data_IF_334292896086
#
_entry.id   IF_334292896086
#
_cell.length_a   1.000
_cell.length_b   1.000
_cell.length_c   1.000
_cell.angle_alpha   90.00
_cell.angle_beta   90.00
_cell.angle_gamma   90.00
#
_symmetry.space_group_name_H-M   'P 1'
#
loop_
_entity.id
_entity.type
_entity.pdbx_description
1 polymer ?
#
# COMPACT_ATOMS: atom_id res chain seq x y z
N UNK A 1 -44.30 2.67 -73.80
CA UNK A 1 -45.42 3.51 -73.17
C UNK A 1 -44.91 4.65 -72.48
N UNK A 2 -45.28 5.52 -73.09
CA UNK A 2 -44.70 7.37 -72.16
C UNK A 2 -45.57 8.07 -71.21
N UNK A 3 -45.84 8.21 -70.48
CA UNK A 3 -46.74 9.43 -69.82
C UNK A 3 -45.58 9.64 -68.65
N UNK A 4 -44.91 10.83 -68.73
CA UNK A 4 -45.30 12.23 -68.66
C UNK A 4 -46.15 12.80 -67.33
N UNK A 5 -45.78 13.60 -66.79
CA UNK A 5 -46.18 14.87 -65.65
C UNK A 5 -45.04 15.59 -65.00
N UNK A 6 -44.86 17.13 -64.91
CA UNK A 6 -45.27 18.08 -65.59
C UNK A 6 -44.50 19.10 -64.55
N UNK A 7 -43.77 19.91 -64.68
CA UNK A 7 -42.91 21.15 -64.52
C UNK A 7 -44.01 22.14 -64.09
N UNK A 8 -42.99 23.11 -62.97
CA UNK A 8 -44.01 24.56 -62.36
C UNK A 8 -42.94 25.12 -61.51
N UNK A 9 -42.15 26.11 -62.52
CA UNK A 9 -41.67 27.40 -62.89
C UNK A 9 -40.88 27.58 -61.30
N UNK A 10 -39.97 29.05 -62.04
CA UNK A 10 -38.83 29.66 -61.78
C UNK A 10 -38.91 30.96 -60.93
N UNK A 11 -39.03 31.66 -60.02
CA UNK A 11 -38.53 32.61 -59.85
C UNK A 11 -37.20 33.16 -58.76
N UNK A 12 -36.61 33.51 -59.67
CA UNK A 12 -35.21 34.19 -58.96
C UNK A 12 -35.41 35.64 -58.53
N UNK A 13 -35.48 36.24 -57.49
CA UNK A 13 -34.83 37.21 -56.74
C UNK A 13 -33.33 37.80 -56.28
N UNK A 14 -32.99 38.47 -57.49
CA UNK A 14 -31.81 39.13 -56.92
C UNK A 14 -31.65 39.95 -55.93
N UNK A 15 -30.88 39.59 -54.48
CA UNK A 15 -30.59 41.21 -53.69
C UNK A 15 -29.06 40.76 -53.44
N UNK A 16 -28.08 42.30 -54.46
CA UNK A 16 -27.24 42.64 -53.57
C UNK A 16 -27.16 42.72 -52.54
N UNK A 17 -25.84 42.62 -51.39
CA UNK A 17 -24.82 43.85 -51.18
C UNK A 17 -23.91 42.32 -50.13
N UNK A 18 -22.55 43.31 -50.32
CA UNK A 18 -21.33 43.24 -49.14
C UNK A 18 -20.81 42.01 -49.09
N UNK A 19 -19.75 41.62 -50.15
CA UNK A 19 -18.54 40.71 -49.95
C UNK A 19 -17.79 41.55 -48.69
N UNK A 20 -17.62 40.93 -46.86
CA UNK A 20 -17.18 41.57 -46.30
C UNK A 20 -16.13 39.96 -46.51
N UNK A 21 -14.85 40.26 -46.39
CA UNK A 21 -13.58 39.63 -46.02
C UNK A 21 -13.66 38.43 -44.37
N UNK A 22 -13.97 37.43 -44.20
CA UNK A 22 -13.86 36.56 -42.64
C UNK A 22 -12.54 36.62 -43.21
N UNK A 23 -11.87 37.26 -41.76
CA UNK A 23 -10.78 37.60 -40.91
C UNK A 23 -10.62 36.05 -40.72
N UNK A 24 -9.38 35.30 -40.95
CA UNK A 24 -9.02 34.08 -40.63
C UNK A 24 -8.89 34.15 -38.84
N UNK A 25 -9.58 33.27 -38.50
CA UNK A 25 -9.84 32.83 -36.91
C UNK A 25 -8.47 32.32 -36.64
N UNK A 26 -7.43 33.01 -36.45
CA UNK A 26 -6.15 32.13 -35.58
C UNK A 26 -6.92 30.80 -34.66
N UNK A 27 -6.48 29.89 -35.22
CA UNK A 27 -6.49 28.52 -34.28
C UNK A 27 -5.36 28.72 -32.74
N UNK A 28 -6.62 28.55 -31.82
CA UNK A 28 -5.58 28.74 -30.56
C UNK A 28 -4.63 27.88 -30.67
N UNK A 29 -3.23 27.87 -30.13
CA UNK A 29 -2.57 26.90 -29.95
C UNK A 29 -1.97 26.31 -28.74
N UNK A 30 -2.24 25.03 -28.34
CA UNK A 30 -2.32 24.14 -27.57
C UNK A 30 -1.18 25.01 -26.29
N UNK A 31 -1.50 25.30 -25.68
CA UNK A 31 -0.78 26.35 -24.55
C UNK A 31 0.08 25.13 -23.84
N UNK A 32 1.05 24.55 -24.00
CA UNK A 32 1.79 23.47 -23.30
C UNK A 32 1.75 23.98 -22.16
N UNK A 33 1.39 22.90 -21.01
CA UNK A 33 1.54 23.44 -19.91
C UNK A 33 2.30 23.67 -19.10
N UNK A 34 2.97 24.84 -18.79
CA UNK A 34 3.71 24.21 -17.63
C UNK A 34 4.20 23.40 -16.88
N UNK A 35 4.79 22.44 -16.91
CA UNK A 35 4.77 21.51 -15.71
C UNK A 35 4.88 21.78 -14.47
N UNK A 36 3.62 21.43 -13.93
CA UNK A 36 3.08 21.58 -12.19
C UNK A 36 4.76 21.62 -11.78
N UNK A 37 5.46 22.02 -10.86
CA UNK A 37 6.34 21.53 -10.34
C UNK A 37 6.10 20.43 -9.35
N UNK A 38 6.77 19.33 -9.60
CA UNK A 38 6.49 18.11 -8.42
C UNK A 38 7.17 18.51 -7.19
N UNK A 39 6.21 18.59 -5.77
CA UNK A 39 6.02 19.08 -4.71
C UNK A 39 7.12 18.16 -4.27
N UNK A 40 8.77 18.77 -4.17
CA UNK A 40 10.01 18.27 -3.54
C UNK A 40 9.10 17.19 -2.46
N UNK A 41 9.43 16.32 -1.72
CA UNK A 41 8.60 15.59 -0.12
C UNK A 41 9.26 17.05 0.84
N UNK A 42 8.67 16.97 1.46
CA UNK A 42 9.40 17.98 2.30
C UNK A 42 9.86 16.72 3.14
N UNK A 43 10.80 16.75 3.01
CA UNK A 43 11.50 15.60 4.28
C UNK A 43 12.27 16.19 5.85
N UNK A 44 11.46 15.63 7.03
CA UNK A 44 11.45 16.53 7.92
C UNK A 44 12.79 15.59 9.26
N UNK A 45 14.18 16.29 8.56
CA UNK A 45 15.21 15.64 9.42
C UNK A 45 15.26 16.30 11.15
N UNK A 46 14.99 15.36 11.86
CA UNK A 46 15.14 15.62 13.50
C UNK A 46 16.35 14.16 14.00
N UNK A 47 16.92 15.05 14.91
CA UNK A 47 17.96 14.42 15.92
C UNK A 47 17.47 13.60 17.20
N UNK A 48 17.99 12.53 16.97
CA UNK A 48 17.50 10.76 18.27
C UNK A 48 17.82 11.56 19.58
N UNK A 49 16.97 12.53 20.31
CA UNK A 49 17.68 12.70 21.65
C UNK A 49 17.09 11.50 22.81
N UNK A 50 17.51 10.18 22.52
CA UNK A 50 17.42 9.65 23.42
C UNK A 50 17.98 9.34 24.62
N UNK A 51 18.89 9.89 24.95
CA UNK A 51 20.16 10.01 26.26
C UNK A 51 21.61 9.28 25.80
N UNK A 52 21.11 7.98 26.28
CA UNK A 52 22.98 6.96 26.36
C UNK A 52 22.22 5.89 25.85
N UNK A 53 20.35 5.64 26.04
CA UNK A 53 20.55 4.57 25.06
C UNK A 53 19.72 4.89 23.43
N UNK A 54 19.94 3.45 23.08
CA UNK A 54 19.50 3.48 21.97
C UNK A 54 18.19 3.43 21.60
N UNK A 55 17.40 4.21 20.57
CA UNK A 55 15.77 4.40 20.60
C UNK A 55 15.87 2.96 18.85
N UNK A 56 14.48 2.38 19.73
CA UNK A 56 13.64 1.36 19.12
C UNK A 56 12.76 2.04 18.09
N UNK A 57 12.98 1.17 16.76
CA UNK A 57 12.02 1.59 15.68
C UNK A 57 11.56 0.20 16.07
N UNK A 58 9.82 0.48 16.38
CA UNK A 58 8.93 -0.38 16.56
C UNK A 58 7.70 -0.48 15.34
N UNK A 59 7.35 -1.71 15.33
CA UNK A 59 6.00 -1.54 14.18
C UNK A 59 4.84 -1.34 14.73
N UNK A 60 4.66 -1.12 15.42
CA UNK A 60 2.98 -0.29 16.10
C UNK A 60 3.85 0.97 16.88
N UNK A 61 2.91 2.26 16.83
CA UNK A 61 3.04 3.15 17.88
C UNK A 61 2.36 2.79 19.10
N UNK A 62 3.57 1.68 20.14
CA UNK A 62 3.30 1.21 21.08
C UNK A 62 4.65 0.79 21.82
N UNK A 63 5.06 1.00 22.96
CA UNK A 63 6.32 0.46 23.61
C UNK A 63 6.05 -1.43 23.69
N UNK A 64 4.51 -1.93 23.27
CA UNK A 64 4.57 -3.12 23.02
C UNK A 64 5.01 -3.93 21.96
N UNK A 65 4.89 -2.72 21.17
CA UNK A 65 5.50 -3.19 19.48
C UNK A 65 6.74 -4.03 19.52
N UNK A 66 7.00 -4.71 18.61
CA UNK A 66 8.08 -5.49 18.32
C UNK A 66 9.49 -4.42 17.76
N UNK A 67 10.47 -4.63 18.37
CA UNK A 67 11.48 -3.81 17.54
C UNK A 67 11.81 -4.41 16.78
N UNK A 68 11.91 -3.41 15.60
CA UNK A 68 12.00 -3.76 14.34
C UNK A 68 13.96 -3.27 13.86
N UNK A 69 14.23 -2.06 14.98
CA UNK A 69 15.52 -1.70 14.48
C UNK A 69 16.23 -0.96 15.54
N UNK A 70 17.23 -0.61 15.85
CA UNK A 70 17.41 0.36 16.94
C UNK A 70 18.56 1.81 16.01
N UNK A 71 18.35 2.78 16.86
CA UNK A 71 18.66 4.24 16.01
C UNK A 71 19.57 4.44 17.05
N UNK A 72 21.02 4.97 17.19
CA UNK A 72 21.74 5.55 17.83
C UNK A 72 21.62 6.77 18.43
N UNK A 73 22.03 7.30 20.02
CA UNK A 73 21.59 8.80 20.33
C UNK A 73 22.17 9.39 19.39
N UNK A 74 21.64 10.79 18.88
CA UNK A 74 22.46 11.39 18.10
C UNK A 74 22.11 11.79 16.71
N UNK A 75 21.94 10.39 16.46
CA UNK A 75 21.56 10.24 14.79
C UNK A 75 20.35 11.13 14.49
N UNK A 76 20.97 11.41 13.25
CA UNK A 76 20.00 12.03 12.42
C UNK A 76 18.97 11.35 11.21
N UNK A 77 17.78 11.44 11.65
CA UNK A 77 16.39 10.80 11.09
C UNK A 77 16.09 11.53 10.04
N UNK A 78 15.05 11.25 8.92
CA UNK A 78 14.32 11.71 8.24
C UNK A 78 12.79 10.84 8.57
N UNK A 79 12.20 11.87 9.49
CA UNK A 79 10.62 11.52 9.65
C UNK A 79 9.46 11.49 8.66
N UNK A 80 8.82 10.48 8.03
CA UNK A 80 8.01 10.86 6.55
C UNK A 80 6.61 11.38 7.54
N UNK A 81 6.27 10.58 8.46
CA UNK A 81 4.78 10.96 9.14
C UNK A 81 5.32 11.01 10.48
N UNK A 82 3.41 11.63 11.24
CA UNK A 82 3.23 11.00 12.59
C UNK A 82 2.33 10.60 13.33
N UNK A 83 2.28 9.45 14.45
CA UNK A 83 0.84 9.17 14.51
C UNK A 83 0.71 9.10 15.54
N UNK A 84 -0.90 8.80 16.23
CA UNK A 84 -1.00 8.84 17.71
C UNK A 84 -0.82 7.29 18.00
N UNK A 85 -0.68 6.88 19.51
CA UNK A 85 0.11 6.09 20.01
C UNK A 85 0.06 5.90 22.01
N UNK A 86 0.58 5.07 22.24
CA UNK A 86 1.00 4.99 23.79
C UNK A 86 1.16 5.69 23.90
N UNK A 87 1.00 6.26 25.38
CA UNK A 87 1.97 7.48 25.96
C UNK A 87 3.20 6.84 26.38
N UNK A 88 4.05 7.94 26.03
CA UNK A 88 5.65 7.50 26.55
C UNK A 88 6.04 8.84 26.83
N UNK A 89 7.22 8.63 28.28
CA UNK A 89 7.60 9.46 28.96
C UNK A 89 9.67 9.30 28.11
N UNK A 90 9.72 10.33 27.89
CA UNK A 90 11.48 10.33 27.40
C UNK A 90 12.00 11.85 27.99
N UNK A 91 13.29 12.06 27.16
CA UNK A 91 14.00 12.64 27.11
C UNK A 91 13.39 14.37 26.73
N UNK A 92 12.60 14.33 26.08
CA UNK A 92 11.68 15.35 25.52
C UNK A 92 10.02 15.53 26.13
N UNK A 93 10.21 14.99 27.47
CA UNK A 93 9.10 15.01 27.77
C UNK A 93 7.77 13.59 27.81
N UNK A 94 6.23 13.82 27.99
CA UNK A 94 5.89 12.58 27.77
C UNK A 94 4.61 13.04 26.84
N UNK A 95 4.76 12.49 25.81
CA UNK A 95 3.91 12.19 24.68
C UNK A 95 3.01 11.40 23.83
N UNK A 96 2.02 11.00 23.08
CA UNK A 96 1.27 9.90 22.94
C UNK A 96 1.57 10.32 21.33
N UNK A 97 2.44 10.86 20.67
CA UNK A 97 3.08 10.76 19.33
C UNK A 97 4.21 9.67 19.23
N UNK A 98 4.19 9.52 17.65
CA UNK A 98 5.28 8.60 17.12
C UNK A 98 5.36 9.42 15.83
N UNK A 99 6.71 8.95 15.54
CA UNK A 99 7.26 9.47 14.27
C UNK A 99 7.72 8.08 13.56
N UNK A 100 7.02 8.15 12.30
CA UNK A 100 7.18 6.99 11.62
C UNK A 100 8.62 7.10 10.75
N UNK A 101 9.50 6.53 9.98
CA UNK A 101 10.64 6.41 9.25
C UNK A 101 10.75 5.05 8.59
N UNK A 102 11.88 5.52 7.80
CA UNK A 102 12.81 4.26 7.84
C UNK A 102 14.31 4.69 7.89
N UNK A 103 14.97 3.58 8.66
CA UNK A 103 15.97 3.49 9.09
C UNK A 103 17.07 2.56 8.92
N UNK A 104 18.02 2.28 7.98
CA UNK A 104 18.78 0.85 7.90
C UNK A 104 18.21 -0.07 7.33
N UNK A 105 16.74 0.04 6.45
CA UNK A 105 15.65 -0.61 5.60
C UNK A 105 14.91 -0.72 6.97
N UNK A 106 14.64 -1.18 8.34
CA UNK A 106 13.59 -0.74 9.03
C UNK A 106 12.41 0.08 9.20
N UNK A 107 11.56 0.24 8.85
CA UNK A 107 10.65 1.16 8.54
C UNK A 107 9.33 0.85 9.56
N UNK A 108 9.45 1.99 10.75
CA UNK A 108 8.35 1.86 11.30
C UNK A 108 8.37 3.01 12.27
N UNK A 109 7.67 2.67 13.38
CA UNK A 109 7.35 4.25 14.76
C UNK A 109 8.53 4.13 15.85
N UNK A 110 8.82 5.45 16.17
CA UNK A 110 10.09 5.87 17.36
C UNK A 110 8.92 6.86 18.32
N UNK A 111 8.79 6.46 19.67
CA UNK A 111 8.13 7.52 20.24
C UNK A 111 8.85 9.09 19.89
N UNK A 112 8.02 10.18 20.36
CA UNK A 112 8.58 11.77 19.62
C UNK A 112 8.86 12.09 20.98
N UNK A 113 8.67 11.42 22.30
CA UNK A 113 9.63 11.47 23.25
C UNK A 113 11.21 11.03 23.83
N UNK A 114 11.77 11.00 22.40
CA UNK A 114 13.28 11.01 22.27
C UNK A 114 13.56 11.35 21.07
N UNK A 115 12.80 12.24 20.24
CA UNK A 115 13.42 13.07 19.16
C UNK A 115 12.92 14.31 19.24
N UNK A 116 14.09 15.38 18.83
CA UNK A 116 14.30 16.85 19.47
C UNK A 116 13.32 17.43 19.01
N UNK A 117 13.02 18.46 19.98
CA UNK A 117 11.65 19.02 19.64
C UNK A 117 9.81 17.99 20.01
N UNK A 118 9.94 16.89 20.43
CA UNK A 118 9.03 15.82 20.39
C UNK A 118 7.75 16.02 19.50
N UNK A 119 6.89 16.88 20.23
CA UNK A 119 5.72 17.15 19.76
C UNK A 119 5.54 18.42 19.14
N UNK A 120 6.48 19.72 19.79
CA UNK A 120 6.35 20.62 18.77
C UNK A 120 7.11 20.32 17.42
N UNK A 121 7.47 19.47 16.97
CA UNK A 121 8.24 19.29 15.66
C UNK A 121 6.99 19.39 14.58
N UNK A 122 6.67 20.42 13.73
CA UNK A 122 5.78 20.30 12.59
C UNK A 122 5.85 19.20 11.91
N UNK A 123 5.24 17.85 11.52
CA UNK A 123 5.28 17.16 11.27
C UNK A 123 4.12 16.32 10.80
N UNK A 124 3.79 16.54 9.18
CA UNK A 124 2.34 15.62 9.23
C UNK A 124 1.83 14.62 9.72
N UNK A 125 0.49 14.20 9.49
CA UNK A 125 0.02 13.34 10.09
C UNK A 125 0.41 11.94 9.15
N UNK A 126 0.67 10.56 9.53
CA UNK A 126 0.49 9.73 8.58
C UNK A 126 -0.62 9.45 7.74
N UNK A 127 -0.94 9.27 6.28
CA UNK A 127 -2.56 9.37 5.65
C UNK A 127 -2.55 7.95 6.32
N UNK A 128 -2.13 6.86 6.59
CA UNK A 128 -2.35 5.91 7.51
C UNK A 128 -2.02 6.09 8.93
N UNK A 129 -2.81 5.32 9.98
CA UNK A 129 -2.85 5.65 10.82
C UNK A 129 -2.85 4.14 11.80
N UNK A 130 -1.81 3.16 11.91
CA UNK A 130 -2.18 1.63 12.17
C UNK A 130 -2.42 2.43 14.13
N UNK A 131 -3.25 2.83 14.64
CA UNK A 131 -3.84 2.78 16.05
C UNK A 131 -2.79 1.44 16.37
N UNK A 132 -2.12 1.97 18.13
CA UNK A 132 -1.86 1.03 19.15
C UNK A 132 -3.21 0.64 19.60
N UNK A 133 -3.42 -1.35 19.08
CA UNK A 133 -4.16 -1.24 19.52
C UNK A 133 -3.71 -2.23 21.19
N UNK A 134 -3.89 -1.97 22.21
CA UNK A 134 -3.62 -2.77 23.37
C UNK A 134 -3.40 -4.13 23.84
N UNK A 135 -4.62 -4.29 22.73
CA UNK A 135 -4.99 -5.82 22.59
C UNK A 135 -5.07 -6.41 20.80
N UNK A 136 -4.76 -7.60 20.04
CA UNK A 136 -5.55 -7.84 19.10
C UNK A 136 -6.85 -7.34 19.11
N UNK A 137 -6.96 -5.95 17.43
CA UNK A 137 -8.37 -5.78 17.78
C UNK A 137 -9.30 -6.74 17.51
N UNK A 138 -10.41 -6.58 18.59
CA UNK A 138 -11.68 -8.30 17.88
C UNK A 138 -12.18 -7.50 16.55
N UNK A 139 -12.24 -9.13 15.66
CA UNK A 139 -12.40 -8.45 14.36
C UNK A 139 -13.42 -7.68 14.35
N UNK A 140 -13.94 -6.65 13.01
CA UNK A 140 -14.52 -6.06 13.03
C UNK A 140 -16.15 -7.05 13.38
N UNK A 141 -16.86 -6.37 14.19
CA UNK A 141 -18.24 -6.46 14.57
C UNK A 141 -19.03 -6.24 13.86
N UNK A 142 -19.78 -7.27 12.59
CA UNK A 142 -20.47 -6.43 11.38
C UNK A 142 -20.03 -7.65 9.94
N UNK A 143 -20.63 -7.70 9.39
CA UNK A 143 -20.59 -8.05 8.37
C UNK A 143 -19.70 -6.81 7.11
N UNK A 144 -18.51 -7.16 6.99
CA UNK A 144 -18.08 -6.10 6.49
C UNK A 144 -18.18 -5.89 4.41
N UNK A 145 -18.56 -4.45 4.69
CA UNK A 145 -18.83 -3.96 2.50
C UNK A 145 -17.72 -4.76 1.95
N UNK A 146 -17.65 -5.16 1.11
CA UNK A 146 -16.52 -5.63 0.16
C UNK A 146 -15.68 -4.21 0.02
N UNK A 147 -15.32 -3.34 -0.04
CA UNK A 147 -14.95 -2.11 -0.09
C UNK A 147 -14.15 -2.18 1.37
N UNK A 148 -14.30 -2.64 2.64
CA UNK A 148 -13.62 -2.83 3.64
C UNK A 148 -13.05 -3.87 4.34
N UNK A 149 -13.25 -5.39 3.49
CA UNK A 149 -12.36 -6.46 3.13
C UNK A 149 -10.42 -6.41 3.13
N UNK A 150 -10.32 -5.34 2.07
CA UNK A 150 -9.06 -5.01 1.47
C UNK A 150 -8.39 -4.37 2.66
N UNK A 151 -9.02 -3.02 3.16
CA UNK A 151 -8.50 -2.38 4.22
C UNK A 151 -8.30 -3.24 5.67
N UNK A 152 -9.50 -4.27 5.31
CA UNK A 152 -9.39 -4.68 7.77
C UNK A 152 -7.89 -6.01 6.77
N UNK A 153 -7.85 -6.83 5.64
CA UNK A 153 -6.85 -7.40 5.27
C UNK A 153 -5.20 -6.97 5.11
N UNK A 154 -5.34 -5.64 5.54
CA UNK A 154 -3.82 -4.72 5.51
C UNK A 154 -3.86 -4.65 7.23
N UNK A 155 -4.82 -4.37 7.38
CA UNK A 155 -4.93 -4.05 8.81
C UNK A 155 -4.12 -5.53 10.02
N UNK A 156 -4.89 -6.68 9.81
CA UNK A 156 -5.10 -7.52 10.00
C UNK A 156 -3.26 -7.89 9.49
N UNK A 157 -2.78 -7.90 7.96
CA UNK A 157 -1.21 -8.19 8.43
C UNK A 157 -0.11 -7.39 8.90
N UNK A 158 -0.66 -6.05 9.51
CA UNK A 158 0.56 -5.13 9.89
C UNK A 158 0.39 -5.56 11.19
N UNK A 159 -0.92 -6.03 11.74
CA UNK A 159 -0.43 -6.45 13.34
C UNK A 159 0.30 -7.55 13.59
N UNK A 160 0.88 -8.20 12.59
CA UNK A 160 1.66 -9.12 12.70
C UNK A 160 3.55 -9.02 12.33
N UNK A 161 3.42 -7.97 12.42
CA UNK A 161 4.86 -7.26 11.50
C UNK A 161 5.89 -7.46 13.16
N UNK A 162 6.95 -8.64 12.70
CA UNK A 162 7.89 -9.13 13.23
C UNK A 162 7.96 -10.27 14.27
N UNK A 163 6.80 -11.10 13.45
CA UNK A 163 6.46 -12.43 14.27
C UNK A 163 7.28 -13.14 13.74
N UNK A 164 8.34 -13.82 14.29
CA UNK A 164 9.16 -14.90 13.71
C UNK A 164 8.39 -16.51 13.82
N UNK A 165 9.36 -16.77 12.95
CA UNK A 165 9.31 -18.24 13.26
C UNK A 165 9.96 -18.83 14.57
N UNK A 166 9.40 -20.03 15.02
CA UNK A 166 10.23 -20.72 16.18
C UNK A 166 9.78 -22.21 16.04
N UNK A 167 10.36 -22.97 16.59
CA UNK A 167 11.68 -23.11 15.51
C UNK A 167 11.70 -23.10 14.36
N UNK A 168 12.73 -23.22 13.68
CA UNK A 168 12.84 -23.44 12.08
C UNK A 168 11.48 -23.58 10.98
N UNK A 169 11.05 -22.73 9.95
CA UNK A 169 10.01 -22.97 9.86
C UNK A 169 8.45 -23.21 10.32
N UNK A 170 8.52 -23.46 11.68
CA UNK A 170 7.30 -23.49 12.75
C UNK A 170 6.98 -21.93 12.79
N UNK A 171 5.61 -21.52 12.34
CA UNK A 171 5.34 -20.30 12.45
C UNK A 171 3.08 -20.49 13.49
N UNK A 172 2.84 -19.63 13.59
CA UNK A 172 1.33 -19.52 14.30
C UNK A 172 0.48 -19.53 13.31
N UNK A 173 0.57 -19.52 12.03
CA UNK A 173 -0.42 -19.28 10.70
C UNK A 173 -1.02 -20.92 10.64
N UNK A 174 0.21 -21.84 10.33
CA UNK A 174 -0.53 -22.85 10.17
C UNK A 174 -0.05 -24.05 10.90
N UNK A 175 -0.55 -25.73 11.06
CA UNK A 175 0.38 -26.40 11.86
C UNK A 175 1.55 -27.58 11.00
N UNK A 176 1.95 -27.02 10.16
CA UNK A 176 2.75 -27.90 9.13
C UNK A 176 4.01 -26.42 9.47
N UNK A 177 5.32 -27.24 10.00
CA UNK A 177 6.45 -26.83 9.62
C UNK A 177 7.45 -26.58 8.26
N UNK A 178 6.92 -25.69 7.45
CA UNK A 178 7.53 -25.54 5.91
C UNK A 178 7.88 -23.60 6.14
N UNK A 179 7.96 -23.64 4.49
CA UNK A 179 8.39 -21.97 4.10
C UNK A 179 6.58 -22.00 3.88
N UNK A 180 6.41 -20.57 4.99
CA UNK A 180 5.32 -20.34 5.16
C UNK A 180 4.26 -19.28 4.93
N UNK A 181 5.26 -18.45 3.86
CA UNK A 181 4.51 -17.44 3.25
C UNK A 181 3.31 -17.50 2.61
N UNK A 182 3.01 -18.58 1.88
CA UNK A 182 1.79 -19.17 1.79
C UNK A 182 0.50 -18.71 2.86
N UNK A 183 0.83 -19.19 3.84
CA UNK A 183 0.09 -19.86 4.99
C UNK A 183 0.03 -18.08 5.47
N UNK A 184 0.43 -17.89 5.91
CA UNK A 184 0.54 -15.89 6.73
C UNK A 184 -0.50 -15.68 5.82
N UNK A 185 -0.75 -15.49 4.23
CA UNK A 185 -1.32 -14.80 3.04
C UNK A 185 -3.03 -15.69 3.52
N UNK A 186 -2.85 -16.56 3.11
CA UNK A 186 -4.25 -17.26 3.48
C UNK A 186 -4.42 -17.04 4.80
N UNK A 187 -4.11 -17.33 5.65
CA UNK A 187 -4.14 -16.73 7.37
C UNK A 187 -5.09 -15.42 7.35
N UNK A 188 -4.08 -14.56 7.00
CA UNK A 188 -4.47 -12.81 6.73
C UNK A 188 -6.26 -13.16 6.26
N UNK A 189 -6.18 -13.23 5.16
CA UNK A 189 -7.38 -13.23 4.20
C UNK A 189 -8.80 -14.09 5.11
N UNK A 190 -7.94 -15.61 5.56
CA UNK A 190 -9.19 -15.95 6.58
C UNK A 190 -9.69 -14.77 7.63
N UNK A 191 -8.84 -14.36 8.41
CA UNK A 191 -8.76 -13.66 9.07
C UNK A 191 -9.91 -12.13 9.36
N UNK A 192 -9.58 -11.61 7.40
CA UNK A 192 -10.01 -10.81 6.84
C UNK A 192 -11.83 -10.84 6.40
N UNK A 193 -11.89 -12.43 6.65
CA UNK A 193 -13.46 -13.31 6.33
C UNK A 193 -13.28 -13.82 5.06
N UNK A 194 -12.62 -14.05 4.16
CA UNK A 194 -12.54 -14.80 2.77
C UNK A 194 -12.22 -16.07 3.10
N UNK A 195 -13.00 -17.01 2.69
CA UNK A 195 -13.30 -18.73 2.50
C UNK A 195 -12.52 -18.94 1.61
N UNK A 196 -11.07 -19.15 1.72
CA UNK A 196 -9.84 -19.50 1.31
C UNK A 196 -9.34 -20.61 2.16
N UNK A 197 -9.22 -21.70 2.08
CA UNK A 197 -8.21 -22.52 2.16
C UNK A 197 -6.69 -22.14 2.59
N UNK A 198 -6.28 -22.71 4.09
CA UNK A 198 -4.92 -23.49 3.92
C UNK A 198 -4.00 -23.53 2.95
N UNK A 199 -3.10 -22.58 2.46
CA UNK A 199 -2.26 -23.10 1.55
C UNK A 199 -0.65 -22.74 1.76
N UNK A 200 0.17 -23.68 2.35
CA UNK A 200 1.88 -23.90 1.92
C UNK A 200 2.00 -23.01 0.19
N UNK A 201 1.83 -23.97 -0.78
CA UNK A 201 2.35 -23.34 -1.83
C UNK A 201 1.73 -22.19 -2.54
N UNK A 202 2.60 -21.31 -2.74
CA UNK A 202 1.54 -20.25 -3.20
C UNK A 202 0.87 -19.72 -4.84
N UNK A 203 1.10 -20.98 -5.58
CA UNK A 203 0.98 -21.35 -6.96
C UNK A 203 -0.79 -21.57 -6.84
N UNK A 204 -0.76 -22.71 -5.35
CA UNK A 204 -2.19 -22.69 -5.31
C UNK A 204 -3.45 -21.70 -4.95
N UNK A 205 -2.86 -20.75 -3.87
CA UNK A 205 -3.54 -19.57 -4.05
C UNK A 205 -3.94 -19.01 -5.61
N UNK A 206 -3.07 -18.90 -6.41
CA UNK A 206 -3.22 -18.44 -7.73
C UNK A 206 -4.15 -18.79 -8.39
N UNK A 207 -4.24 -20.61 -8.53
CA UNK A 207 -5.35 -21.37 -8.77
C UNK A 207 -6.41 -21.38 -8.25
N UNK A 208 -6.60 -21.05 -7.29
CA UNK A 208 -7.97 -20.84 -6.05
C UNK A 208 -8.30 -19.68 -6.88
N UNK A 209 -7.63 -18.57 -7.13
CA UNK A 209 -8.41 -17.01 -7.24
C UNK A 209 -8.53 -17.13 -8.91
N UNK A 210 -8.00 -18.35 -9.81
CA UNK A 210 -8.67 -18.34 -11.21
C UNK A 210 -9.76 -19.14 -10.71
N UNK A 211 -10.21 -20.26 -10.21
CA UNK A 211 -11.28 -20.78 -10.08
C UNK A 211 -12.42 -19.68 -9.41
N UNK A 212 -11.81 -19.00 -8.64
CA UNK A 212 -12.78 -18.03 -8.30
C UNK A 212 -12.98 -16.83 -9.10
N UNK A 213 -12.68 -16.80 -10.08
CA UNK A 213 -12.48 -15.65 -11.09
C UNK A 213 -11.72 -14.25 -10.33
N UNK A 214 -10.66 -14.30 -9.85
CA UNK A 214 -10.12 -13.17 -9.37
C UNK A 214 -8.56 -13.10 -9.61
N UNK A 215 -8.27 -14.26 -10.00
CA UNK A 215 -6.34 -14.27 -10.58
C UNK A 215 -6.48 -13.38 -11.46
N UNK A 216 -5.52 -12.55 -11.62
CA UNK A 216 -4.76 -11.46 -13.11
C UNK A 216 -3.36 -11.84 -12.99
N UNK A 217 -2.73 -12.00 -14.40
CA UNK A 217 -1.59 -11.69 -14.63
C UNK A 217 -0.83 -10.46 -14.18
N UNK A 218 0.17 -10.02 -13.77
CA UNK A 218 0.83 -9.02 -13.98
C UNK A 218 0.69 -8.14 -13.11
N UNK A 219 0.56 -7.17 -12.78
CA UNK A 219 0.65 -5.84 -11.17
C UNK A 219 -0.61 -5.26 -12.04
N UNK A 220 -1.31 -4.92 -13.06
CA UNK A 220 -2.15 -4.13 -13.41
C UNK A 220 -3.56 -4.13 -12.51
N UNK A 221 -4.12 -3.39 -12.19
CA UNK A 221 -5.24 -3.01 -11.28
C UNK A 221 -5.36 -3.94 -9.27
N UNK A 222 -4.09 -4.28 -9.32
CA UNK A 222 -3.51 -4.41 -7.85
C UNK A 222 -4.10 -3.22 -6.95
N UNK A 223 -4.71 -3.75 -6.00
CA UNK A 223 -5.24 -3.15 -4.81
C UNK A 223 -4.89 -3.40 -3.43
N UNK A 224 -5.25 -2.66 -2.34
CA UNK A 224 -5.27 -3.03 -1.33
C UNK A 224 -5.83 -4.24 -0.32
N UNK A 225 -5.28 -5.53 0.11
CA UNK A 225 -5.62 -6.24 0.64
C UNK A 225 -5.68 -7.86 -0.22
N UNK A 226 -5.04 -7.23 -1.25
CA UNK A 226 -5.01 -8.50 -2.43
C UNK A 226 -3.84 -8.77 -2.30
N UNK A 227 -3.59 -10.49 -2.78
CA UNK A 227 -2.23 -10.92 -2.77
C UNK A 227 -1.33 -10.66 -4.12
N UNK A 228 -0.02 -10.49 -3.99
CA UNK A 228 0.47 -10.47 -4.97
C UNK A 228 1.42 -11.41 -4.81
N UNK A 229 1.84 -12.35 -6.23
CA UNK A 229 2.29 -13.73 -6.51
C UNK A 229 4.16 -14.08 -6.91
N UNK A 230 4.97 -13.89 -6.29
CA UNK A 230 6.58 -13.64 -7.10
C UNK A 230 7.25 -14.81 -8.23
N UNK A 231 7.86 -14.45 -8.47
CA UNK A 231 8.26 -15.50 -9.88
C UNK A 231 8.24 -15.35 -11.29
N UNK A 232 7.66 -16.48 -12.01
CA UNK A 232 7.53 -16.83 -13.34
C UNK A 232 6.14 -17.58 -13.73
N UNK A 233 5.60 -17.89 -12.75
CA UNK A 233 4.40 -18.16 -13.21
C UNK A 233 3.94 -19.30 -11.76
N UNK A 234 2.71 -19.87 -11.42
CA UNK A 234 1.78 -20.83 -10.45
C UNK A 234 2.63 -22.30 -10.51
N UNK A 235 2.86 -22.94 -11.46
CA UNK A 235 3.16 -24.22 -11.73
C UNK A 235 4.27 -25.14 -10.95
N UNK A 236 4.94 -24.52 -9.93
CA UNK A 236 6.10 -24.84 -9.36
C UNK A 236 6.76 -24.00 -8.77
N UNK A 237 7.28 -24.68 -7.21
CA UNK A 237 8.05 -23.90 -5.84
C UNK A 237 9.18 -23.41 -6.57
N UNK A 238 9.36 -23.66 -8.08
CA UNK A 238 10.94 -22.74 -8.59
C UNK A 238 10.19 -21.61 -9.56
N UNK A 239 8.96 -21.42 -9.64
CA UNK A 239 8.29 -20.40 -10.62
C UNK A 239 7.72 -19.22 -10.07
N UNK A 240 6.54 -20.32 -8.29
CA UNK A 240 5.68 -19.27 -7.96
C UNK A 240 6.60 -19.58 -6.77
N UNK A 241 7.26 -18.34 -5.80
CA UNK A 241 8.89 -18.34 -4.98
C UNK A 241 8.46 -17.72 -3.87
N UNK A 242 7.25 -16.96 -3.91
CA UNK A 242 6.50 -15.95 -3.08
C UNK A 242 5.13 -15.69 -3.31
N UNK A 243 4.59 -15.10 -1.75
CA UNK A 243 3.63 -14.30 -2.03
C UNK A 243 3.35 -13.29 -0.54
N UNK A 244 2.82 -11.84 -0.90
CA UNK A 244 2.51 -10.64 -0.01
C UNK A 244 1.04 -10.45 -0.14
N UNK A 245 0.74 -10.05 1.04
CA UNK A 245 -0.35 -9.04 1.26
C UNK A 245 0.12 -7.60 1.09
N UNK A 246 -0.80 -6.80 -0.08
CA UNK A 246 -0.69 -5.67 -0.62
C UNK A 246 -1.36 -4.74 0.22
N UNK A 247 -0.49 -3.54 1.10
CA UNK A 247 -0.73 -2.19 1.93
C UNK A 247 -0.62 -1.49 1.36
N UNK A 248 -0.06 -1.59 0.34
CA UNK A 248 -0.40 0.27 -0.42
C UNK A 248 0.27 0.36 -1.83
N UNK A 249 -0.67 0.80 -2.79
CA UNK A 249 0.11 1.23 -4.16
C UNK A 249 0.18 2.46 -4.69
N UNK A 250 1.50 2.23 -5.62
CA UNK A 250 2.27 3.14 -5.75
C UNK A 250 2.41 2.92 -7.55
N UNK A 251 2.77 4.33 -7.77
CA UNK A 251 3.17 3.82 -9.64
C UNK A 251 4.01 3.10 -10.19
N UNK A 252 5.14 3.09 -9.24
CA UNK A 252 6.47 2.34 -9.79
C UNK A 252 6.53 1.13 -8.63
N UNK A 253 6.01 0.87 -7.60
CA UNK A 253 6.27 -0.06 -6.76
C UNK A 253 5.22 -0.22 -5.98
N UNK A 254 5.28 -1.68 -4.87
CA UNK A 254 4.21 -1.77 -4.13
C UNK A 254 4.74 -1.24 -2.23
N UNK A 255 3.90 -1.36 -1.93
CA UNK A 255 4.50 -2.18 -0.22
C UNK A 255 3.10 -3.09 0.27
N UNK A 256 4.20 -3.68 0.55
CA UNK A 256 3.71 -5.31 1.23
C UNK A 256 3.80 -5.61 2.38
N UNK A 257 3.04 -6.98 2.74
CA UNK A 257 3.44 -7.56 4.30
C UNK A 257 3.77 -8.87 3.69
N UNK A 258 4.72 -9.54 4.25
CA UNK A 258 4.81 -10.84 3.63
C UNK A 258 5.24 -11.81 5.34
N UNK A 259 4.76 -13.28 5.19
CA UNK A 259 5.20 -14.04 6.25
C UNK A 259 6.99 -14.90 5.31
N UNK A 260 7.67 -15.40 6.37
CA UNK A 260 8.86 -16.03 5.94
C UNK A 260 9.87 -15.26 5.23
N UNK A 261 9.56 -14.10 5.50
CA UNK A 261 11.06 -12.99 4.98
C UNK A 261 11.71 -12.74 6.31
N UNK A 262 12.84 -13.10 6.04
CA UNK A 262 13.99 -13.00 7.18
C UNK A 262 13.58 -13.72 8.18
N UNK A 263 12.75 -15.33 7.87
CA UNK A 263 12.42 -15.96 9.04
C UNK A 263 11.25 -15.24 9.63
N UNK A 264 10.33 -14.36 9.47
CA UNK A 264 9.39 -13.17 10.06
C UNK A 264 8.42 -12.55 8.83
N UNK A 265 7.38 -12.22 9.59
CA UNK A 265 6.37 -11.47 9.01
C UNK A 265 7.12 -9.92 8.93
N UNK A 266 6.90 -9.49 7.71
CA UNK A 266 8.32 -8.53 7.37
C UNK A 266 7.17 -7.32 6.17
N UNK A 267 7.14 -6.05 6.77
CA UNK A 267 6.72 -5.24 5.96
C UNK A 267 7.95 -4.18 4.71
N UNK A 268 7.71 -4.53 3.16
CA UNK A 268 8.75 -3.57 2.47
C UNK A 268 8.00 -3.17 1.11
N UNK A 269 8.80 -2.27 0.51
CA UNK A 269 8.61 -1.86 -0.42
C UNK A 269 9.23 -3.03 -1.79
N UNK A 270 8.19 -3.10 -2.77
CA UNK A 270 9.26 -4.19 -4.01
C UNK A 270 8.59 -3.59 -5.07
N UNK A 271 9.28 -3.98 -6.25
CA UNK A 271 9.20 -3.52 -7.63
C UNK A 271 8.18 -4.33 -8.33
N UNK A 272 7.59 -4.05 -9.27
CA UNK A 272 6.31 -4.10 -9.68
C UNK A 272 7.32 -5.51 -10.86
N UNK A 273 8.24 -5.59 -11.16
CA UNK A 273 9.17 -6.53 -11.57
C UNK A 273 9.38 -7.64 -10.96
N UNK A 274 9.16 -8.63 -11.47
CA UNK A 274 9.24 -10.23 -10.77
C UNK A 274 7.97 -10.59 -10.32
N UNK A 275 6.80 -9.90 -10.24
CA UNK A 275 5.51 -10.61 -10.09
C UNK A 275 4.92 -10.87 -11.08
N UNK A 276 4.63 -12.12 -11.07
CA UNK A 276 3.55 -12.72 -12.27
C UNK A 276 2.09 -12.74 -12.20
N UNK A 277 1.77 -12.14 -11.16
CA UNK A 277 -0.09 -12.06 -10.91
C UNK A 277 -0.24 -11.83 -9.72
N UNK A 278 -1.69 -11.22 -9.74
CA UNK A 278 -2.20 -11.81 -7.97
C UNK A 278 -3.23 -12.07 -8.00
N UNK A 279 -3.71 -12.01 -6.76
CA UNK A 279 -4.94 -12.62 -6.47
C UNK A 279 -6.24 -11.46 -5.55
N UNK A 280 -7.55 -10.82 -6.22
CA UNK A 280 -8.32 -9.75 -5.38
C UNK A 280 -9.00 -10.53 -4.44
N UNK A 281 -8.61 -9.77 -3.80
CA UNK A 281 -9.68 -10.28 -2.41
C UNK A 281 -11.51 -9.72 -2.75
N UNK A 282 -11.76 -9.14 -3.27
CA UNK A 282 -12.80 -8.37 -3.76
C UNK A 282 -13.67 -9.49 -4.26
#
# INVERSE_FOLDING_TARGET
MRRLRLLAWAASAALTAGCAVPSLLSSPSPSAGTPTPTATPTTFTVTVASGTATLKVRHIPATTGNELGQIPPGASVIVDCRAKGTLVSGTQGSTATWDYLTYNGAAGYIAAAFVEGGDAARIPACPYSATAAPTPLPLPAGTPSAADVGAIAAAIASSQLGVAETPTNCNPYSKVCEAWCGHFATWVWQQAGVKIPDYGFTGDIYAWGKKKGKAHPGTAGVGVGDVVLYGTGPGSVKSSTHVDIVVAVFPDHLRVIGGNVDDRVTERNVPLTGIYGWVGIR
#
